data_IF_963989048751
#
_entry.id   IF_963989048751
#
_cell.length_a   1.000
_cell.length_b   1.000
_cell.length_c   1.000
_cell.angle_alpha   90.00
_cell.angle_beta   90.00
_cell.angle_gamma   90.00
#
_symmetry.space_group_name_H-M   'P 1'
#
loop_
_entity.id
_entity.type
_entity.pdbx_description
1 polymer ?
#
# COMPACT_ATOMS: atom_id res chain seq x y z
N UNK A 1 -12.66 -6.79 1.67
CA UNK A 1 -11.61 -7.11 0.47
C UNK A 1 -11.92 -5.09 -0.19
N UNK A 2 -10.54 -5.02 -0.30
CA UNK A 2 -10.55 -3.45 -1.21
C UNK A 2 -10.66 -3.18 -2.75
N UNK A 3 -10.90 -4.28 -3.27
CA UNK A 3 -10.94 -4.33 -4.67
C UNK A 3 -12.19 -5.39 -4.53
N UNK A 4 -12.83 -4.85 -6.14
CA UNK A 4 -14.16 -5.20 -6.49
C UNK A 4 -13.95 -6.45 -7.44
N UNK A 5 -12.32 -6.31 -8.17
CA UNK A 5 -12.07 -7.39 -9.09
C UNK A 5 -10.64 -7.00 -8.75
N UNK A 6 -9.78 -7.15 -10.68
CA UNK A 6 -8.67 -6.98 -10.77
C UNK A 6 -8.49 -5.25 -10.64
N UNK A 7 -6.91 -4.78 -10.94
CA UNK A 7 -6.18 -3.37 -11.24
C UNK A 7 -6.82 -2.56 -11.99
N UNK A 8 -7.70 -3.39 -12.53
CA UNK A 8 -8.82 -2.39 -13.92
C UNK A 8 -10.19 -1.82 -13.14
N UNK A 9 -10.35 -2.74 -12.21
CA UNK A 9 -11.55 -2.32 -11.32
C UNK A 9 -11.96 -1.28 -10.37
N UNK A 10 -12.83 -1.13 -9.41
CA UNK A 10 -13.13 -0.37 -8.72
C UNK A 10 -12.10 -0.42 -7.43
N UNK A 11 -11.77 0.02 -6.61
CA UNK A 11 -10.81 0.05 -5.73
C UNK A 11 -11.09 0.80 -4.09
N UNK A 12 -10.85 1.30 -3.21
CA UNK A 12 -11.07 1.84 -1.92
C UNK A 12 -9.76 2.01 -2.06
N UNK A 13 -8.91 3.62 -1.54
CA UNK A 13 -8.01 3.82 -1.27
C UNK A 13 -8.37 4.56 0.09
N UNK A 14 -6.78 4.32 1.02
CA UNK A 14 -7.23 4.59 2.12
C UNK A 14 -5.93 5.46 2.47
N UNK A 15 -5.26 6.66 3.50
CA UNK A 15 -4.25 7.33 3.71
C UNK A 15 -5.01 7.42 5.25
N UNK A 16 -3.66 7.00 5.95
CA UNK A 16 -3.76 6.98 7.50
C UNK A 16 -2.56 6.36 8.06
N UNK A 17 -2.43 6.17 9.18
CA UNK A 17 -1.08 5.48 10.00
C UNK A 17 -1.59 4.47 11.34
N UNK A 18 -0.94 3.63 11.46
CA UNK A 18 -1.02 2.56 12.11
C UNK A 18 -1.29 2.72 13.60
N UNK A 19 -1.90 2.31 14.05
CA UNK A 19 -2.70 2.58 15.21
C UNK A 19 -3.08 0.97 16.05
N UNK A 20 -3.05 1.68 17.41
CA UNK A 20 -2.97 0.54 18.98
C UNK A 20 -4.47 0.35 18.28
N UNK A 21 -4.99 -1.30 19.01
CA UNK A 21 -6.36 -1.10 18.62
C UNK A 21 -7.36 -1.01 19.36
N UNK A 22 -6.96 -0.08 20.51
CA UNK A 22 -7.89 0.60 21.58
C UNK A 22 -7.64 1.93 21.16
N UNK A 23 -7.06 2.45 19.94
CA UNK A 23 -7.16 3.99 19.53
C UNK A 23 -8.86 4.52 19.64
N UNK A 24 -8.89 5.75 19.92
CA UNK A 24 -9.84 6.86 19.88
C UNK A 24 -10.12 7.34 18.31
N UNK A 25 -10.92 7.47 17.62
CA UNK A 25 -10.93 8.59 16.42
C UNK A 25 -12.38 9.18 16.30
N UNK A 26 -12.34 10.58 16.53
CA UNK A 26 -13.04 11.41 16.55
C UNK A 26 -13.70 11.68 14.87
N UNK A 27 -15.16 11.40 14.17
CA UNK A 27 -15.84 11.58 12.78
C UNK A 27 -15.09 12.61 12.19
N UNK A 28 -14.31 12.75 10.85
CA UNK A 28 -14.66 11.68 9.83
C UNK A 28 -14.20 10.34 9.71
N UNK A 29 -12.92 10.47 11.08
CA UNK A 29 -12.49 9.25 10.48
C UNK A 29 -12.53 7.87 10.74
N UNK A 30 -12.22 6.94 9.82
CA UNK A 30 -12.54 5.53 9.76
C UNK A 30 -11.38 4.85 10.05
N UNK A 31 -11.56 3.75 10.82
CA UNK A 31 -10.27 2.84 10.99
C UNK A 31 -10.43 1.66 9.88
N UNK A 32 -9.25 0.86 9.74
CA UNK A 32 -9.04 -0.56 9.06
C UNK A 32 -8.27 -1.52 9.57
N UNK A 33 -8.28 -3.00 9.84
CA UNK A 33 -7.61 -3.83 9.76
C UNK A 33 -7.36 -4.15 8.81
N UNK A 34 -5.75 -4.80 8.45
CA UNK A 34 -5.27 -4.82 7.24
C UNK A 34 -4.73 -6.77 8.04
N UNK A 35 -5.23 -7.22 7.24
CA UNK A 35 -5.71 -8.70 7.46
C UNK A 35 -4.61 -9.46 7.17
N UNK A 36 -3.76 -10.06 8.31
CA UNK A 36 -2.29 -11.05 7.86
C UNK A 36 -2.43 -12.02 7.05
N UNK A 37 -1.43 -12.85 5.82
CA UNK A 37 -1.39 -13.51 5.01
C UNK A 37 0.11 -13.45 3.96
N UNK A 38 0.01 -13.71 3.00
CA UNK A 38 0.98 -13.78 2.22
C UNK A 38 1.51 -12.57 1.61
N UNK A 39 2.41 -11.79 1.38
CA UNK A 39 2.66 -10.29 0.65
C UNK A 39 4.02 -10.26 0.07
N UNK A 40 3.93 -10.32 -1.14
CA UNK A 40 4.99 -9.83 -2.13
C UNK A 40 5.71 -8.37 -1.06
N UNK A 41 6.89 -8.22 -0.50
CA UNK A 41 6.96 -7.39 -0.08
C UNK A 41 8.20 -6.56 -1.38
N UNK A 42 8.42 -5.22 -1.62
CA UNK A 42 9.09 -4.45 -2.27
C UNK A 42 9.46 -3.47 -1.53
N UNK A 43 10.69 -2.84 -1.81
CA UNK A 43 11.78 -1.87 -1.46
C UNK A 43 11.99 -1.39 -2.40
N UNK A 44 11.41 0.05 -2.44
CA UNK A 44 11.83 1.21 -3.45
C UNK A 44 12.19 2.22 -2.93
N UNK A 45 13.08 3.07 -3.45
CA UNK A 45 13.85 4.19 -3.17
C UNK A 45 13.68 5.34 -4.16
N UNK A 46 13.85 6.41 -3.66
CA UNK A 46 13.88 7.68 -4.75
C UNK A 46 12.54 8.99 -4.21
N UNK A 47 12.60 9.56 -5.69
CA UNK A 47 11.33 10.81 -5.65
C UNK A 47 9.44 9.57 -5.02
N UNK A 48 9.24 10.39 -4.19
CA UNK A 48 7.97 9.76 -3.49
C UNK A 48 6.68 9.59 -4.64
N UNK A 49 6.10 10.28 -5.49
CA UNK A 49 5.93 10.24 -6.58
C UNK A 49 6.31 9.83 -7.57
N UNK A 50 7.06 9.56 -8.08
CA UNK A 50 7.95 9.10 -9.56
C UNK A 50 8.27 7.61 -9.58
N UNK A 51 8.61 7.55 -8.11
CA UNK A 51 8.94 6.50 -7.85
C UNK A 51 7.66 5.10 -7.79
N UNK A 52 6.81 5.76 -6.93
CA UNK A 52 5.56 4.79 -6.66
C UNK A 52 5.11 4.77 -7.85
N UNK A 53 4.73 5.78 -9.02
CA UNK A 53 3.94 5.32 -9.91
C UNK A 53 5.09 4.46 -10.90
N UNK A 54 6.01 4.21 -10.95
CA UNK A 54 6.65 3.41 -11.84
C UNK A 54 6.43 2.61 -11.13
N UNK A 55 6.47 1.94 -9.57
CA UNK A 55 6.84 0.38 -9.29
C UNK A 55 5.24 0.21 -10.03
N UNK A 56 3.73 0.91 -9.80
CA UNK A 56 2.54 0.35 -10.35
C UNK A 56 2.70 -0.24 -11.63
N UNK A 57 2.92 1.01 -12.44
CA UNK A 57 2.91 0.79 -13.63
C UNK A 57 3.56 -0.64 -14.49
N UNK A 58 4.99 -0.85 -13.50
CA UNK A 58 5.60 -2.04 -13.97
C UNK A 58 5.14 -3.66 -13.07
N UNK A 59 3.84 -3.24 -12.04
CA UNK A 59 3.40 -4.30 -11.21
C UNK A 59 2.26 -5.25 -11.60
N UNK A 60 1.33 -3.97 -12.67
CA UNK A 60 0.45 -4.03 -13.84
C UNK A 60 0.81 -5.04 -14.85
N UNK A 61 2.08 -5.32 -15.57
CA UNK A 61 2.67 -5.66 -16.41
C UNK A 61 3.13 -7.30 -15.56
N UNK A 62 3.32 -7.17 -14.83
CA UNK A 62 4.16 -8.33 -14.15
C UNK A 62 3.03 -9.64 -14.03
N UNK A 63 3.25 -11.05 -14.24
CA UNK A 63 2.54 -12.17 -14.37
C UNK A 63 3.20 -12.11 -12.73
N UNK A 64 2.15 -12.03 -11.59
CA UNK A 64 2.25 -12.01 -10.37
C UNK A 64 0.64 -12.87 -9.85
N UNK A 65 0.87 -13.89 -9.61
CA UNK A 65 -0.72 -14.52 -8.62
C UNK A 65 -0.77 -13.41 -7.42
N UNK A 66 -1.58 -12.63 -7.88
CA UNK A 66 -2.13 -11.45 -6.90
C UNK A 66 -3.39 -12.37 -6.62
N UNK A 67 -3.48 -12.07 -4.94
CA UNK A 67 -4.72 -12.37 -4.02
C UNK A 67 -5.67 -11.47 -4.26
N UNK A 68 -5.52 -9.87 -4.68
CA UNK A 68 -6.40 -8.93 -4.85
C UNK A 68 -7.14 -8.60 -3.35
N UNK A 69 -7.08 -9.14 -2.08
CA UNK A 69 -7.50 -8.61 -0.73
C UNK A 69 -7.03 -7.31 -0.42
N UNK A 70 -5.80 -6.63 -0.40
CA UNK A 70 -5.81 -5.92 0.19
C UNK A 70 -4.20 -5.02 0.18
N UNK A 71 -3.89 -4.45 -0.43
CA UNK A 71 -2.21 -3.98 -1.78
C UNK A 71 -1.69 -2.56 -0.30
N UNK A 72 -0.78 -2.67 0.42
CA UNK A 72 -0.65 -1.21 1.13
C UNK A 72 0.77 -0.94 0.87
N UNK A 73 0.96 0.53 1.26
CA UNK A 73 2.42 1.28 1.42
C UNK A 73 2.88 1.69 2.33
N UNK A 74 3.69 1.17 2.86
CA UNK A 74 4.22 2.04 4.17
C UNK A 74 5.55 2.99 3.74
N UNK A 75 5.30 4.46 4.05
CA UNK A 75 6.24 5.53 3.96
C UNK A 75 7.05 5.22 5.01
N UNK A 76 8.05 5.13 4.87
CA UNK A 76 8.93 5.08 6.06
C UNK A 76 9.18 6.58 6.77
N UNK A 77 9.38 7.57 6.10
CA UNK A 77 9.87 8.78 6.74
C UNK A 77 10.88 8.78 7.10
N UNK A 78 12.21 7.54 6.97
CA UNK A 78 13.70 8.16 7.56
C UNK A 78 14.51 9.48 7.32
N UNK A 79 14.20 9.98 6.76
CA UNK A 79 14.43 10.97 5.71
C UNK A 79 13.55 12.53 5.96
N UNK A 80 13.86 13.94 5.73
CA UNK A 80 13.13 14.57 5.43
C UNK A 80 13.34 15.24 3.54
N UNK A 81 14.18 14.39 2.96
CA UNK A 81 14.49 14.31 1.66
C UNK A 81 13.48 13.60 0.89
N UNK A 82 12.39 14.47 0.31
CA UNK A 82 11.43 13.59 -0.44
C UNK A 82 11.82 13.04 -1.92
N UNK A 83 13.41 13.72 -2.25
CA UNK A 83 13.21 12.62 -3.17
C UNK A 83 14.82 11.45 -2.73
N UNK A 84 14.65 11.00 -1.90
CA UNK A 84 15.75 9.90 -1.14
C UNK A 84 14.40 8.97 -0.79
N UNK A 85 13.33 9.20 -0.07
CA UNK A 85 12.43 8.26 0.67
C UNK A 85 12.52 6.57 0.11
N UNK A 86 12.42 5.87 1.61
CA UNK A 86 11.89 4.90 1.30
C UNK A 86 10.51 3.99 1.38
N UNK A 87 10.27 3.30 0.80
CA UNK A 87 8.83 2.91 0.80
C UNK A 87 8.89 1.66 0.49
N UNK A 88 7.95 0.49 1.46
CA UNK A 88 7.97 -0.58 1.45
C UNK A 88 6.61 -0.91 0.55
N UNK A 89 6.69 -1.98 -0.20
CA UNK A 89 4.70 -1.90 -0.83
C UNK A 89 4.93 -3.49 -0.92
N UNK A 90 3.56 -3.52 -0.63
CA UNK A 90 3.00 -5.36 -0.01
C UNK A 90 2.07 -5.41 -1.06
N UNK A 91 2.36 -7.00 -1.95
CA UNK A 91 1.22 -6.16 -2.65
C UNK A 91 0.69 -8.19 -2.03
N UNK A 92 -0.58 -8.29 -2.35
CA UNK A 92 -1.08 -9.43 -1.84
C UNK A 92 -1.19 -10.50 -2.84
N UNK A 93 -0.67 -11.78 -2.32
CA UNK A 93 -0.53 -12.69 -3.05
C UNK A 93 -1.25 -14.31 -2.53
N UNK A 94 -1.36 -15.07 -3.55
CA UNK A 94 -2.11 -16.58 -3.07
C UNK A 94 -0.48 -17.96 -3.01
#
# INVERSE_FOLDING_TARGET
MDYQGDFTQPFNFLCGCEVNKNAQFKLPLVSKTIQGGRYAKFIISGDVKASVGKFWLKLWKMNLDRKYSCDFEEYQNNTKDMQNQEIHIYISIN
#
